data_IF_703628534436
#
_entry.id   IF_703628534436
#
_cell.length_a   1.000
_cell.length_b   1.000
_cell.length_c   1.000
_cell.angle_alpha   90.00
_cell.angle_beta   90.00
_cell.angle_gamma   90.00
#
_symmetry.space_group_name_H-M   'P 1'
#
loop_
_entity.id
_entity.type
_entity.pdbx_description
1 polymer ?
#
# COMPACT_ATOMS: atom_id res chain seq x y z
N UNK A 1 44.81 -34.96 -23.01
CA UNK A 1 45.12 -33.55 -22.64
C UNK A 1 43.86 -32.80 -22.06
N UNK A 2 43.96 -32.17 -20.76
CA UNK A 2 42.55 -32.11 -20.07
C UNK A 2 43.01 -29.98 -20.32
N UNK A 3 42.27 -30.09 -21.02
CA UNK A 3 42.05 -28.34 -21.27
C UNK A 3 40.62 -27.48 -21.07
N UNK A 4 40.48 -26.42 -21.26
CA UNK A 4 39.04 -25.84 -20.76
C UNK A 4 38.29 -25.76 -22.34
N UNK A 5 37.33 -25.88 -22.38
CA UNK A 5 36.40 -26.09 -23.56
C UNK A 5 35.56 -24.69 -23.44
N UNK A 6 34.59 -24.62 -22.85
CA UNK A 6 33.72 -23.60 -22.24
C UNK A 6 34.07 -23.20 -21.14
N UNK A 7 34.55 -21.68 -21.71
CA UNK A 7 35.26 -20.73 -19.92
C UNK A 7 33.53 -20.10 -19.57
N UNK A 8 33.25 -19.98 -19.86
CA UNK A 8 31.22 -19.22 -19.25
C UNK A 8 30.92 -20.67 -18.59
N UNK A 9 31.02 -21.89 -18.95
CA UNK A 9 30.37 -22.60 -18.35
C UNK A 9 31.58 -23.70 -17.31
N UNK A 10 32.44 -23.21 -17.45
CA UNK A 10 33.71 -23.85 -16.29
C UNK A 10 33.90 -25.66 -17.31
N UNK A 11 33.64 -25.60 -18.79
CA UNK A 11 33.69 -27.19 -19.30
C UNK A 11 34.59 -27.40 -19.45
N UNK A 12 35.30 -28.51 -19.53
CA UNK A 12 36.34 -29.00 -19.91
C UNK A 12 36.55 -30.54 -20.79
N UNK A 13 37.50 -30.88 -21.61
CA UNK A 13 37.18 -31.51 -23.06
C UNK A 13 36.83 -33.01 -22.02
N UNK A 14 37.88 -33.15 -20.48
CA UNK A 14 36.88 -34.46 -19.94
C UNK A 14 35.61 -34.71 -19.72
N UNK A 15 34.98 -33.52 -19.62
CA UNK A 15 33.33 -33.89 -19.27
C UNK A 15 32.88 -33.85 -20.24
N UNK A 16 33.30 -33.60 -21.32
CA UNK A 16 32.53 -34.19 -22.96
C UNK A 16 32.60 -35.81 -23.26
N UNK A 17 34.04 -35.72 -22.84
CA UNK A 17 34.51 -37.35 -22.51
C UNK A 17 33.61 -37.92 -21.66
N UNK A 18 33.34 -37.29 -20.75
CA UNK A 18 32.53 -38.23 -19.52
C UNK A 18 30.89 -38.63 -20.07
N UNK A 19 30.37 -37.04 -20.50
CA UNK A 19 28.72 -37.48 -20.95
C UNK A 19 29.06 -38.65 -21.51
N UNK A 20 30.08 -38.29 -22.74
CA UNK A 20 29.57 -39.47 -24.02
C UNK A 20 30.09 -41.29 -23.49
N UNK A 21 30.90 -41.52 -22.01
CA UNK A 21 30.66 -42.42 -21.54
C UNK A 21 29.42 -43.15 -20.86
N UNK A 22 29.00 -42.06 -20.63
CA UNK A 22 27.24 -42.00 -19.77
C UNK A 22 26.03 -42.16 -20.51
N UNK A 23 26.63 -42.10 -21.97
CA UNK A 23 25.57 -42.42 -23.14
C UNK A 23 24.77 -40.80 -23.31
N UNK A 24 25.46 -39.90 -22.92
CA UNK A 24 25.27 -38.51 -23.86
C UNK A 24 25.81 -37.94 -25.20
N UNK A 25 25.56 -39.22 -25.83
CA UNK A 25 26.25 -39.17 -27.03
C UNK A 25 26.19 -38.54 -28.58
N UNK A 26 24.91 -37.50 -28.32
CA UNK A 26 24.31 -36.44 -28.84
C UNK A 26 24.95 -35.33 -28.78
N UNK A 27 25.59 -34.13 -29.85
CA UNK A 27 25.72 -32.95 -29.04
C UNK A 27 24.68 -31.65 -28.59
N UNK A 28 23.40 -32.53 -29.12
CA UNK A 28 22.23 -31.60 -28.03
C UNK A 28 22.16 -32.38 -26.75
N UNK A 29 22.30 -34.15 -26.14
CA UNK A 29 22.58 -34.15 -25.23
C UNK A 29 23.96 -34.01 -24.26
N UNK A 30 24.95 -34.02 -25.16
CA UNK A 30 26.05 -33.99 -24.41
C UNK A 30 26.68 -31.91 -23.93
N UNK A 31 25.84 -31.63 -24.56
CA UNK A 31 25.30 -29.76 -24.35
C UNK A 31 24.69 -29.66 -22.75
N UNK A 32 23.19 -30.21 -22.87
CA UNK A 32 22.47 -30.66 -21.73
C UNK A 32 23.36 -31.33 -20.69
N UNK A 33 23.94 -32.09 -20.83
CA UNK A 33 24.40 -32.62 -19.54
C UNK A 33 25.48 -31.92 -18.89
N UNK A 34 26.66 -31.48 -19.52
CA UNK A 34 27.66 -30.61 -19.69
C UNK A 34 27.62 -28.79 -19.25
N UNK A 35 26.49 -28.55 -19.98
CA UNK A 35 26.31 -27.39 -19.89
C UNK A 35 26.92 -26.01 -20.96
N UNK A 36 27.77 -26.90 -22.10
CA UNK A 36 28.68 -26.19 -22.91
C UNK A 36 28.07 -25.97 -23.95
N UNK A 37 28.52 -24.70 -24.32
CA UNK A 37 27.81 -23.55 -25.11
C UNK A 37 26.23 -23.17 -24.84
N UNK A 38 26.23 -23.39 -23.45
CA UNK A 38 24.49 -22.60 -22.92
C UNK A 38 24.57 -20.87 -22.37
N UNK A 39 25.96 -20.79 -21.96
CA UNK A 39 26.20 -19.40 -21.33
C UNK A 39 26.38 -18.43 -22.46
N UNK A 40 26.73 -17.02 -21.59
CA UNK A 40 26.46 -15.71 -23.22
C UNK A 40 27.33 -16.63 -24.45
N UNK A 41 28.14 -17.00 -24.12
CA UNK A 41 29.04 -17.44 -26.03
C UNK A 41 28.43 -18.39 -26.35
N UNK A 42 27.21 -18.41 -26.57
CA UNK A 42 26.63 -19.52 -27.25
C UNK A 42 26.74 -20.86 -28.14
N UNK A 43 27.89 -21.29 -27.33
CA UNK A 43 28.56 -22.36 -28.14
C UNK A 43 29.61 -21.63 -29.48
N UNK A 44 29.46 -20.48 -29.83
CA UNK A 44 30.24 -19.59 -30.41
C UNK A 44 31.66 -19.47 -30.86
N UNK A 45 32.47 -20.51 -29.53
CA UNK A 45 33.96 -20.59 -29.49
C UNK A 45 34.27 -22.39 -29.30
N UNK A 46 33.22 -22.97 -28.76
CA UNK A 46 33.28 -24.12 -27.74
C UNK A 46 33.10 -24.82 -28.95
N UNK A 47 31.43 -24.75 -29.46
CA UNK A 47 30.80 -25.67 -30.50
C UNK A 47 32.14 -27.03 -31.66
N UNK A 48 32.79 -26.39 -32.16
CA UNK A 48 33.51 -26.96 -32.93
C UNK A 48 34.12 -27.71 -31.93
N UNK A 49 35.10 -27.13 -31.09
CA UNK A 49 35.98 -28.36 -30.44
C UNK A 49 35.31 -29.41 -29.63
N UNK A 50 33.77 -28.58 -29.05
CA UNK A 50 33.24 -29.34 -28.21
C UNK A 50 32.82 -30.80 -29.30
N UNK A 51 32.06 -30.60 -30.33
CA UNK A 51 31.84 -31.58 -31.26
C UNK A 51 33.17 -32.98 -31.87
N UNK A 52 34.17 -31.97 -32.34
CA UNK A 52 35.58 -32.90 -32.42
C UNK A 52 35.73 -33.60 -31.47
N UNK A 53 35.84 -33.50 -30.20
CA UNK A 53 35.73 -34.04 -29.35
C UNK A 53 34.58 -34.85 -29.00
N UNK A 54 33.55 -35.01 -29.18
CA UNK A 54 32.55 -35.66 -28.98
C UNK A 54 32.74 -36.70 -30.27
N UNK A 55 32.92 -36.32 -31.55
CA UNK A 55 33.20 -37.05 -32.51
C UNK A 55 34.28 -38.85 -32.20
N UNK A 56 35.45 -38.13 -31.67
CA UNK A 56 36.51 -38.61 -31.07
C UNK A 56 36.11 -39.53 -30.33
N UNK A 57 35.51 -39.39 -29.12
CA UNK A 57 35.37 -40.04 -28.23
C UNK A 57 33.81 -41.48 -28.24
N UNK A 58 33.15 -41.10 -29.30
CA UNK A 58 32.12 -41.61 -29.85
C UNK A 58 32.48 -42.37 -30.86
N UNK A 59 33.28 -42.16 -31.42
CA UNK A 59 34.50 -42.97 -32.65
C UNK A 59 32.74 -42.66 -34.17
N UNK A 60 32.74 -41.82 -34.56
CA UNK A 60 32.40 -40.90 -35.40
C UNK A 60 32.97 -39.31 -36.34
N UNK A 61 32.34 -39.41 -37.54
CA UNK A 61 33.11 -38.20 -37.82
C UNK A 61 32.53 -37.12 -36.96
N UNK A 62 32.96 -35.85 -37.47
CA UNK A 62 32.49 -34.28 -36.81
C UNK A 62 31.16 -34.19 -37.44
N UNK A 63 31.04 -34.68 -38.97
CA UNK A 63 29.60 -34.02 -39.46
C UNK A 63 28.74 -34.87 -39.25
N UNK A 64 28.88 -36.17 -38.89
CA UNK A 64 27.47 -36.90 -38.40
C UNK A 64 27.26 -36.43 -37.27
N UNK A 65 28.11 -36.00 -36.19
CA UNK A 65 28.17 -35.55 -34.53
C UNK A 65 26.86 -34.45 -34.72
N UNK A 66 27.10 -33.25 -35.58
CA UNK A 66 26.91 -31.94 -35.86
C UNK A 66 26.94 -31.53 -34.60
N UNK A 67 26.12 -30.18 -34.92
CA UNK A 67 26.21 -28.91 -33.91
C UNK A 67 25.01 -28.74 -33.01
N UNK A 68 25.00 -28.14 -32.24
CA UNK A 68 23.97 -27.72 -31.17
C UNK A 68 23.51 -26.59 -31.61
N UNK A 69 21.78 -26.63 -31.42
CA UNK A 69 20.97 -25.29 -31.54
C UNK A 69 21.18 -24.66 -30.45
N UNK A 70 21.44 -23.13 -30.74
CA UNK A 70 20.93 -22.31 -30.34
C UNK A 70 20.38 -21.72 -29.45
N UNK A 71 19.82 -21.26 -28.10
CA UNK A 71 19.23 -20.93 -27.50
C UNK A 71 18.70 -19.06 -27.71
N UNK A 72 17.81 -18.35 -27.87
CA UNK A 72 17.13 -17.33 -27.89
C UNK A 72 17.74 -16.51 -26.59
N UNK A 73 18.33 -15.32 -26.72
CA UNK A 73 19.14 -14.37 -27.87
C UNK A 73 20.46 -15.06 -28.21
N UNK A 74 20.27 -15.42 -29.58
CA UNK A 74 21.96 -16.17 -30.10
C UNK A 74 22.65 -14.69 -30.30
N UNK A 75 22.28 -13.77 -30.34
CA UNK A 75 22.80 -12.59 -30.37
C UNK A 75 23.01 -11.59 -29.02
N UNK A 76 23.88 -11.11 -28.95
CA UNK A 76 23.53 -9.93 -27.71
C UNK A 76 22.33 -8.78 -28.26
N UNK A 77 21.11 -8.88 -27.42
CA UNK A 77 20.32 -7.71 -27.74
C UNK A 77 20.70 -6.24 -26.94
N UNK A 78 20.78 -5.47 -27.12
CA UNK A 78 20.90 -4.13 -26.65
C UNK A 78 19.42 -3.71 -25.69
N UNK A 79 19.55 -3.34 -24.51
CA UNK A 79 18.68 -2.99 -23.88
C UNK A 79 17.41 -1.86 -24.01
N UNK A 80 18.15 -1.08 -25.20
CA UNK A 80 17.22 -0.19 -25.82
C UNK A 80 16.11 -0.87 -27.20
N UNK A 81 16.60 -2.12 -27.51
CA UNK A 81 16.29 -2.79 -28.76
C UNK A 81 15.12 -3.58 -27.69
N UNK A 82 15.14 -3.96 -26.40
CA UNK A 82 14.45 -4.35 -25.27
C UNK A 82 13.10 -3.31 -24.97
N UNK A 83 14.09 -2.01 -24.96
CA UNK A 83 13.04 -1.43 -24.22
C UNK A 83 11.31 -0.62 -24.82
N UNK A 84 11.57 -1.27 -26.30
CA UNK A 84 10.53 -1.09 -26.46
C UNK A 84 9.63 0.39 -26.78
N UNK A 85 8.52 1.12 -26.56
CA UNK A 85 7.95 2.08 -26.55
C UNK A 85 7.53 2.54 -24.89
N UNK A 86 8.85 3.95 -24.57
CA UNK A 86 8.57 4.32 -23.77
C UNK A 86 7.01 4.36 -23.18
N UNK A 87 6.20 4.12 -21.73
CA UNK A 87 4.96 3.80 -21.74
C UNK A 87 5.00 3.65 -20.13
N UNK A 88 4.09 4.53 -18.97
CA UNK A 88 4.42 4.92 -17.86
C UNK A 88 2.80 4.58 -17.84
N UNK A 89 2.12 3.45 -17.41
CA UNK A 89 0.28 3.64 -17.39
C UNK A 89 0.02 4.57 -16.52
N UNK A 90 -0.67 5.76 -16.58
CA UNK A 90 -1.42 6.38 -15.49
C UNK A 90 -2.64 6.18 -15.66
N UNK A 91 -3.65 6.32 -14.31
CA UNK A 91 -4.54 5.84 -13.68
C UNK A 91 -5.11 7.79 -13.78
N UNK A 92 -6.25 8.26 -14.03
CA UNK A 92 -6.70 9.34 -13.90
C UNK A 92 -7.93 9.20 -13.10
N UNK A 93 -8.73 9.53 -12.31
CA UNK A 93 -10.52 9.76 -11.66
C UNK A 93 -11.36 10.43 -13.17
N UNK A 94 -12.80 10.34 -12.76
CA UNK A 94 -13.54 10.39 -13.92
C UNK A 94 -13.72 12.14 -13.41
N UNK A 95 -13.14 12.47 -12.55
CA UNK A 95 -13.16 14.09 -12.11
C UNK A 95 -11.83 14.94 -12.50
N UNK A 96 -10.90 14.40 -13.02
CA UNK A 96 -9.38 14.88 -13.11
C UNK A 96 -9.44 16.09 -14.21
N UNK A 97 -9.97 16.50 -14.95
CA UNK A 97 -10.28 16.58 -15.88
C UNK A 97 -10.97 18.27 -15.15
N UNK A 98 -11.69 18.36 -14.42
CA UNK A 98 -12.19 19.38 -13.64
C UNK A 98 -11.54 20.15 -12.38
N UNK A 99 -10.66 19.06 -12.18
CA UNK A 99 -9.09 19.30 -10.93
C UNK A 99 -8.27 20.24 -11.48
N UNK A 100 -7.76 20.04 -12.64
CA UNK A 100 -6.77 20.75 -14.16
C UNK A 100 -7.28 21.81 -14.07
N UNK A 101 -8.51 21.88 -14.34
CA UNK A 101 -9.64 23.58 -14.80
C UNK A 101 -9.21 24.26 -13.74
N UNK A 102 -9.69 23.47 -12.43
CA UNK A 102 -9.50 24.66 -11.29
C UNK A 102 -8.36 24.66 -10.02
N UNK A 103 -7.42 24.61 -10.87
CA UNK A 103 -6.08 24.84 -10.53
C UNK A 103 -5.45 23.84 -9.72
N UNK A 104 -5.74 22.41 -9.72
CA UNK A 104 -5.22 21.89 -8.96
C UNK A 104 -3.62 21.50 -9.44
N UNK A 105 -2.80 21.46 -8.85
CA UNK A 105 -1.56 20.48 -9.00
C UNK A 105 -1.85 19.16 -8.45
N UNK A 106 -1.55 18.67 -9.56
CA UNK A 106 -0.96 17.08 -9.66
C UNK A 106 0.29 16.29 -9.06
N UNK A 107 -0.15 15.07 -8.24
CA UNK A 107 0.84 14.17 -8.21
C UNK A 107 1.02 13.00 -8.39
N UNK A 108 1.60 12.22 -8.82
CA UNK A 108 2.03 10.65 -8.68
C UNK A 108 1.85 9.78 -8.01
N UNK A 109 0.43 9.41 -7.42
CA UNK A 109 0.42 8.09 -6.47
C UNK A 109 0.41 6.72 -6.77
N UNK A 110 1.64 5.87 -7.10
CA UNK A 110 1.34 4.50 -7.75
C UNK A 110 1.60 4.92 -9.30
N UNK A 111 0.31 4.21 -9.81
CA UNK A 111 -0.22 4.78 -11.11
C UNK A 111 -1.24 5.74 -11.03
N UNK A 112 -1.72 6.62 -10.54
CA UNK A 112 -3.37 7.34 -10.63
C UNK A 112 -2.25 8.54 -10.11
N UNK A 113 -2.96 9.74 -11.09
CA UNK A 113 -2.59 10.75 -11.19
C UNK A 113 -3.42 11.53 -9.80
N UNK A 114 -3.55 12.57 -9.00
CA UNK A 114 -3.98 13.08 -7.83
C UNK A 114 -3.71 14.62 -7.51
N UNK A 115 -5.00 14.76 -6.97
CA UNK A 115 -4.53 16.58 -6.96
C UNK A 115 -3.68 16.27 -5.51
N UNK A 116 -2.20 17.35 -5.52
CA UNK A 116 -1.54 17.21 -4.26
C UNK A 116 -2.29 18.09 -3.77
N UNK A 117 -2.57 19.50 -4.29
CA UNK A 117 -3.32 20.45 -3.47
C UNK A 117 -3.98 21.77 -4.51
N UNK A 118 -4.80 22.27 -4.18
CA UNK A 118 -4.83 23.85 -4.94
C UNK A 118 -4.67 24.75 -4.88
N UNK A 119 -3.51 25.10 -4.43
CA UNK A 119 -2.94 26.42 -4.49
C UNK A 119 -2.10 26.47 -2.80
N UNK A 120 -2.87 26.14 -1.80
CA UNK A 120 -2.15 26.67 -0.44
C UNK A 120 -3.09 25.39 0.47
N UNK A 121 -1.90 24.17 0.84
CA UNK A 121 -2.45 23.39 1.87
C UNK A 121 -3.01 23.81 2.75
N UNK A 122 -2.14 24.80 3.94
CA UNK A 122 -2.31 25.28 4.53
C UNK A 122 -3.69 25.78 4.82
N UNK A 123 -4.33 26.78 3.94
CA UNK A 123 -5.59 27.39 3.72
C UNK A 123 -6.50 26.21 3.58
N UNK A 124 -6.42 24.79 2.64
CA UNK A 124 -6.96 23.91 2.72
C UNK A 124 -7.10 22.75 4.00
N UNK A 125 -6.39 22.50 4.81
CA UNK A 125 -6.47 22.60 6.19
C UNK A 125 -7.49 23.11 7.08
N UNK A 126 -7.36 24.53 6.97
CA UNK A 126 -8.11 25.44 7.71
C UNK A 126 -9.48 25.35 7.45
N UNK A 127 -9.96 25.57 6.28
CA UNK A 127 -11.32 25.18 5.84
C UNK A 127 -12.00 24.08 6.02
N UNK A 128 -11.08 22.55 6.26
CA UNK A 128 -11.85 21.24 6.47
C UNK A 128 -11.66 21.29 7.97
N UNK A 129 -11.44 22.26 8.96
CA UNK A 129 -11.64 22.02 10.21
C UNK A 129 -12.40 23.19 11.05
N UNK A 130 -12.86 23.99 9.62
CA UNK A 130 -13.81 25.18 10.16
C UNK A 130 -14.91 25.19 9.13
N UNK A 131 -15.42 24.32 8.12
CA UNK A 131 -16.18 24.26 7.25
C UNK A 131 -16.37 23.16 6.92
N UNK A 132 -16.34 22.99 5.34
CA UNK A 132 -16.26 22.08 4.94
C UNK A 132 -15.25 21.54 3.86
N UNK A 133 -14.03 20.69 3.18
CA UNK A 133 -13.67 20.34 2.21
C UNK A 133 -14.17 18.77 1.39
N UNK A 134 -13.94 18.98 -0.08
CA UNK A 134 -14.22 17.97 -0.40
C UNK A 134 -12.69 17.68 -1.12
N UNK A 135 -12.49 15.65 -1.21
CA UNK A 135 -11.49 15.05 -2.03
C UNK A 135 -11.62 13.96 -2.29
N UNK A 136 -10.98 14.00 -3.63
CA UNK A 136 -11.17 13.06 -4.94
C UNK A 136 -9.75 11.62 -4.06
N UNK A 137 -11.25 10.73 -3.73
CA UNK A 137 -10.59 9.42 -2.91
C UNK A 137 -11.05 8.09 -4.04
N UNK A 138 -11.22 8.72 -5.22
CA UNK A 138 -11.26 7.78 -6.48
C UNK A 138 -10.12 6.29 -6.53
N UNK A 139 -8.82 7.11 -6.35
CA UNK A 139 -7.92 6.12 -6.42
C UNK A 139 -7.88 4.59 -5.35
N UNK A 140 -8.36 4.88 -4.30
CA UNK A 140 -8.27 3.97 -2.51
C UNK A 140 -9.00 2.52 -3.70
N UNK A 141 -8.21 1.88 -3.42
CA UNK A 141 -8.67 -0.08 -3.66
C UNK A 141 -10.33 -0.28 -3.04
N UNK A 142 -10.82 -0.92 -4.16
CA UNK A 142 -12.07 -1.53 -3.68
C UNK A 142 -12.57 -2.72 -3.91
N UNK A 143 -12.63 -3.61 -3.23
CA UNK A 143 -12.78 -5.16 -3.84
C UNK A 143 -14.11 -5.24 -3.03
N UNK A 144 -15.24 -6.09 -3.77
CA UNK A 144 -16.42 -6.08 -3.44
C UNK A 144 -16.43 -8.07 -3.42
N UNK A 145 -17.43 -8.26 -2.19
CA UNK A 145 -17.10 -9.59 -1.69
C UNK A 145 -18.53 -10.12 -1.67
N UNK A 146 -18.34 -11.14 -2.30
CA UNK A 146 -19.59 -12.23 -1.95
C UNK A 146 -19.67 -13.04 -1.83
N UNK A 147 -20.90 -13.71 -0.98
CA UNK A 147 -20.28 -15.44 -0.58
C UNK A 147 -20.50 -15.67 0.95
N UNK A 148 -21.34 -16.85 1.46
CA UNK A 148 -21.62 -17.19 2.97
C UNK A 148 -20.32 -17.16 3.44
N UNK A 149 -19.11 -17.87 2.83
CA UNK A 149 -17.78 -17.97 3.57
C UNK A 149 -17.18 -16.66 3.93
N UNK A 150 -17.10 -15.21 3.06
CA UNK A 150 -16.74 -14.18 3.26
C UNK A 150 -16.43 -14.02 4.73
N UNK A 151 -16.88 -14.21 5.86
CA UNK A 151 -16.24 -13.88 7.23
C UNK A 151 -15.06 -14.69 7.29
N UNK A 152 -15.38 -15.78 6.77
CA UNK A 152 -14.05 -17.05 7.39
C UNK A 152 -12.80 -15.83 6.28
N UNK A 153 -12.81 -15.83 5.34
CA UNK A 153 -11.92 -14.68 4.30
C UNK A 153 -11.24 -13.98 5.54
N UNK A 154 -12.24 -13.05 5.72
CA UNK A 154 -11.76 -11.47 6.45
C UNK A 154 -11.54 -12.06 8.02
N UNK A 155 -11.57 -13.15 8.39
CA UNK A 155 -11.07 -13.34 9.63
C UNK A 155 -9.37 -14.19 9.28
N UNK A 156 -9.97 -15.02 8.43
CA UNK A 156 -8.62 -15.25 8.07
C UNK A 156 -7.22 -13.86 7.08
N UNK A 157 -7.53 -12.98 6.69
CA UNK A 157 -6.79 -11.97 6.18
C UNK A 157 -6.23 -10.78 6.89
N UNK A 158 -7.18 -10.82 8.08
CA UNK A 158 -7.20 -9.17 8.91
C UNK A 158 -6.75 -10.11 10.28
N UNK A 159 -6.27 -9.10 11.32
CA UNK A 159 -5.66 -9.43 12.65
C UNK A 159 -6.97 -9.57 14.08
N UNK A 160 -7.77 -8.37 13.12
CA UNK A 160 -9.24 -8.31 13.89
C UNK A 160 -10.62 -9.38 13.75
N UNK A 161 -10.89 -9.68 14.38
CA UNK A 161 -12.29 -10.33 14.58
C UNK A 161 -13.35 -9.89 13.62
N UNK A 162 -14.21 -10.58 12.80
CA UNK A 162 -15.03 -10.25 11.54
C UNK A 162 -16.38 -10.85 12.06
N UNK A 163 -16.58 -11.91 12.79
CA UNK A 163 -17.86 -12.79 13.24
C UNK A 163 -19.07 -11.25 13.84
N UNK A 164 -18.34 -10.71 14.75
CA UNK A 164 -19.78 -9.73 15.20
C UNK A 164 -19.91 -8.53 14.56
N UNK A 165 -19.57 -8.30 13.21
CA UNK A 165 -19.64 -6.76 12.04
C UNK A 165 -21.64 -6.87 11.68
N UNK A 166 -22.02 -6.41 12.36
CA UNK A 166 -23.45 -6.09 11.82
C UNK A 166 -23.69 -5.35 10.54
N UNK A 167 -24.54 -6.30 9.91
CA UNK A 167 -24.68 -5.15 8.59
C UNK A 167 -25.38 -3.68 8.61
N UNK A 168 -24.90 -2.89 7.36
CA UNK A 168 -24.66 -1.10 7.81
C UNK A 168 -23.86 -0.83 8.82
N UNK A 169 -22.91 -1.77 8.99
CA UNK A 169 -21.69 -1.36 9.82
C UNK A 169 -19.96 -1.48 8.91
N UNK A 170 -19.52 -0.85 9.22
CA UNK A 170 -17.93 -1.02 9.07
C UNK A 170 -17.06 -0.69 10.20
N UNK A 171 -15.92 -1.66 9.63
CA UNK A 171 -14.75 -2.33 10.51
C UNK A 171 -13.66 -1.88 9.62
N UNK A 172 -12.51 -0.78 10.65
CA UNK A 172 -11.06 -0.85 9.73
C UNK A 172 -10.25 -2.30 10.50
N UNK A 173 -9.30 -2.65 9.76
CA UNK A 173 -8.82 -3.91 9.45
C UNK A 173 -7.07 -3.41 9.36
N UNK A 174 -6.41 -4.11 9.97
CA UNK A 174 -5.37 -4.36 9.11
C UNK A 174 -4.52 -5.84 8.77
N UNK A 175 -4.56 -5.80 7.92
CA UNK A 175 -3.76 -7.36 6.81
C UNK A 175 -2.11 -7.41 7.90
N UNK A 176 -1.83 -8.44 8.03
CA UNK A 176 -0.33 -8.89 8.19
C UNK A 176 -0.14 -9.84 7.23
N UNK A 177 1.28 -10.17 6.30
CA UNK A 177 1.93 -10.98 5.86
C UNK A 177 2.19 -12.29 6.96
N UNK A 178 2.83 -13.10 6.44
CA UNK A 178 3.22 -14.75 7.18
C UNK A 178 3.72 -14.67 8.35
N UNK A 179 4.69 -13.17 8.01
CA UNK A 179 5.89 -12.66 9.53
C UNK A 179 5.69 -11.23 10.26
N UNK A 180 4.44 -11.62 10.11
CA UNK A 180 3.24 -10.68 10.96
C UNK A 180 4.00 -8.83 10.51
N UNK A 181 4.16 -8.57 9.68
CA UNK A 181 4.55 -7.35 9.03
C UNK A 181 3.31 -6.99 8.23
N UNK A 182 3.09 -5.74 9.09
CA UNK A 182 2.07 -4.94 7.98
C UNK A 182 2.06 -5.14 6.67
N UNK A 183 1.16 -5.40 6.01
CA UNK A 183 0.90 -5.58 4.56
C UNK A 183 -0.02 -4.48 4.29
N UNK A 184 -0.83 -4.14 4.45
CA UNK A 184 -2.10 -3.18 4.19
C UNK A 184 -2.88 -2.97 4.74
N UNK A 185 -3.74 -2.41 4.97
CA UNK A 185 -4.98 -1.71 5.94
C UNK A 185 -6.16 -1.31 5.09
N UNK A 186 -7.45 -1.18 5.82
CA UNK A 186 -8.50 -0.42 5.05
C UNK A 186 -9.71 -0.56 6.00
N UNK A 187 -10.68 -0.20 5.59
CA UNK A 187 -11.99 -0.41 5.89
C UNK A 187 -12.94 -1.53 5.13
N UNK A 188 -13.75 -1.99 5.94
CA UNK A 188 -14.81 -3.02 5.10
C UNK A 188 -15.92 -3.11 6.12
N UNK A 189 -16.92 -2.38 4.95
CA UNK A 189 -18.13 -2.66 5.48
C UNK A 189 -19.06 -3.51 4.77
N UNK A 190 -19.84 -3.94 6.02
CA UNK A 190 -21.21 -5.06 5.28
C UNK A 190 -22.39 -4.49 5.24
N UNK A 191 -22.59 -5.05 3.74
CA UNK A 191 -23.79 -4.12 3.15
C UNK A 191 -24.82 -4.96 3.06
N UNK A 192 -24.58 -6.33 3.63
CA UNK A 192 -25.94 -7.35 3.35
C UNK A 192 -25.61 -8.50 3.94
N UNK A 193 -25.87 -9.58 4.50
CA UNK A 193 -25.76 -11.21 5.02
C UNK A 193 -24.44 -11.44 4.37
N UNK A 194 -24.28 -11.90 2.99
CA UNK A 194 -22.68 -12.06 2.32
C UNK A 194 -22.48 -11.52 1.43
N UNK A 195 -22.23 -9.58 1.75
CA UNK A 195 -22.70 -8.75 0.99
C UNK A 195 -21.39 -8.21 1.31
N UNK A 196 -20.11 -7.49 1.33
CA UNK A 196 -19.01 -6.43 1.99
C UNK A 196 -18.57 -5.91 0.83
N UNK A 197 -18.12 -4.65 0.84
CA UNK A 197 -17.05 -3.81 0.42
C UNK A 197 -15.69 -3.26 1.06
N UNK A 198 -14.56 -4.00 0.90
CA UNK A 198 -13.19 -3.76 1.35
C UNK A 198 -12.42 -2.85 0.57
N UNK A 199 -12.19 -1.85 1.48
CA UNK A 199 -11.35 -0.82 0.93
C UNK A 199 -10.06 -0.80 1.18
N UNK A 200 -9.02 -0.59 0.37
CA UNK A 200 -7.81 -0.86 0.48
C UNK A 200 -6.62 0.41 0.24
N UNK A 201 -5.40 0.55 0.61
CA UNK A 201 -4.36 1.48 -0.34
C UNK A 201 -4.58 1.82 -1.88
N UNK A 202 -4.14 2.75 -2.17
CA UNK A 202 -4.33 3.20 -3.74
C UNK A 202 -3.25 1.94 -4.44
N UNK A 203 -1.96 1.78 -3.72
CA UNK A 203 -0.62 1.34 -4.32
C UNK A 203 -1.10 -0.12 -4.05
N UNK A 204 -2.24 -0.80 -2.88
CA UNK A 204 -1.78 -2.12 -2.00
C UNK A 204 -2.95 -3.06 -2.97
N UNK A 205 -3.87 -2.23 -4.04
CA UNK A 205 -5.43 -2.85 -4.43
C UNK A 205 -5.20 -3.82 -5.26
N UNK A 206 -4.18 -4.21 -6.03
CA UNK A 206 -3.64 -5.00 -6.81
C UNK A 206 -3.41 -6.27 -6.00
N UNK A 207 -2.21 -6.20 -5.49
CA UNK A 207 -1.20 -7.13 -4.40
C UNK A 207 -2.37 -7.51 -3.59
N UNK A 208 -3.23 -6.87 -2.46
CA UNK A 208 -4.55 -7.30 -1.74
C UNK A 208 -5.04 -8.14 -2.52
N UNK A 209 -5.86 -7.81 -3.76
CA UNK A 209 -6.42 -8.91 -4.51
C UNK A 209 -5.82 -10.34 -5.04
N UNK A 210 -4.84 -9.98 -5.83
CA UNK A 210 -3.69 -11.48 -5.77
C UNK A 210 -3.89 -11.94 -4.97
N UNK A 211 -3.57 -11.18 -3.55
CA UNK A 211 -3.53 -12.32 -2.25
C UNK A 211 -4.55 -13.11 -1.96
N UNK A 212 -5.64 -12.48 -1.91
CA UNK A 212 -7.09 -12.95 -1.51
C UNK A 212 -7.32 -13.83 -2.73
N UNK A 213 -7.43 -13.95 -4.20
CA UNK A 213 -7.23 -14.96 -5.00
C UNK A 213 -6.40 -16.50 -5.02
N UNK A 214 -5.18 -15.97 -4.15
CA UNK A 214 -4.04 -16.95 -3.92
C UNK A 214 -4.92 -17.81 -3.00
N UNK A 215 -5.33 -17.15 -1.85
CA UNK A 215 -5.95 -17.83 -0.51
C UNK A 215 -7.03 -18.61 -1.06
N UNK A 216 -8.09 -17.88 -1.82
CA UNK A 216 -9.09 -19.31 -2.25
C UNK A 216 -8.89 -19.87 -3.40
N UNK A 217 -8.11 -19.69 -4.20
CA UNK A 217 -7.33 -20.85 -4.95
C UNK A 217 -6.50 -21.71 -4.86
N UNK A 218 -5.96 -21.60 -3.64
CA UNK A 218 -5.03 -22.60 -3.27
C UNK A 218 -4.82 -22.71 -1.84
N UNK A 219 -5.39 -22.53 -1.23
CA UNK A 219 -5.68 -23.12 0.18
C UNK A 219 -7.29 -23.28 0.57
N UNK A 220 -8.11 -22.86 0.31
CA UNK A 220 -9.68 -22.52 0.64
C UNK A 220 -10.21 -23.11 -0.68
N UNK A 221 -10.18 -23.80 -1.71
CA UNK A 221 -10.94 -23.43 -2.74
C UNK A 221 -12.42 -24.02 -2.93
N UNK A 222 -12.80 -24.91 -1.56
CA UNK A 222 -14.17 -24.82 -0.98
C UNK A 222 -14.81 -24.02 -0.48
N UNK A 223 -14.17 -23.10 0.14
CA UNK A 223 -14.62 -21.74 0.14
C UNK A 223 -15.88 -21.01 -0.66
N UNK A 224 -17.07 -20.43 -0.56
CA UNK A 224 -17.81 -19.92 -1.63
C UNK A 224 -17.84 -18.46 -1.34
N UNK A 225 -16.56 -17.98 -1.84
CA UNK A 225 -16.27 -16.26 -1.82
C UNK A 225 -15.88 -15.93 -3.36
N UNK A 226 -16.63 -14.52 -3.89
CA UNK A 226 -16.42 -13.81 -4.73
C UNK A 226 -16.10 -12.68 -4.58
N UNK A 227 -14.63 -12.45 -5.11
CA UNK A 227 -13.79 -11.20 -5.02
C UNK A 227 -13.92 -10.17 -6.33
N UNK A 228 -14.64 -9.36 -6.02
CA UNK A 228 -14.19 -8.61 -7.36
C UNK A 228 -13.76 -7.12 -7.07
N UNK A 229 -12.97 -6.77 -8.45
CA UNK A 229 -11.73 -5.30 -8.18
C UNK A 229 -13.30 -4.12 -8.89
N UNK A 230 -13.43 -3.48 -7.63
CA UNK A 230 -14.73 -2.69 -8.44
C UNK A 230 -14.02 -1.01 -8.30
N UNK A 231 -12.59 -1.11 -7.88
CA UNK A 231 -11.72 0.46 -7.56
C UNK A 231 -12.15 1.71 -8.93
N UNK A 232 -12.23 1.12 -10.06
CA UNK A 232 -12.47 2.02 -11.63
C UNK A 232 -13.99 2.09 -11.83
N UNK A 233 -14.46 1.10 -10.90
CA UNK A 233 -16.33 1.08 -11.45
C UNK A 233 -16.81 2.54 -10.46
N UNK A 234 -16.15 2.32 -9.20
CA UNK A 234 -16.36 3.84 -8.55
C UNK A 234 -16.28 5.00 -8.90
N UNK A 235 -16.51 6.11 -9.07
CA UNK A 235 -15.54 7.58 -8.55
C UNK A 235 -15.84 7.82 -6.85
N UNK A 236 -15.06 7.80 -5.87
CA UNK A 236 -15.07 8.18 -4.75
C UNK A 236 -14.73 9.51 -3.98
N UNK A 237 -15.31 10.11 -3.19
CA UNK A 237 -14.90 11.09 -2.67
C UNK A 237 -15.19 11.43 -1.32
N UNK A 238 -14.86 12.02 -0.39
CA UNK A 238 -15.25 12.17 0.92
C UNK A 238 -15.16 13.92 1.37
N UNK A 239 -16.54 14.23 1.78
CA UNK A 239 -16.43 15.44 2.43
C UNK A 239 -15.90 15.55 3.95
N UNK A 240 -15.36 16.23 4.50
CA UNK A 240 -14.89 16.26 5.78
C UNK A 240 -14.75 17.68 6.19
N UNK A 241 -15.87 17.83 7.66
CA UNK A 241 -15.78 19.18 8.32
C UNK A 241 -16.85 19.20 9.27
N UNK A 242 -17.03 20.43 10.00
CA UNK A 242 -18.33 20.53 10.87
C UNK A 242 -19.13 20.44 9.94
N UNK A 243 -19.35 21.10 8.83
CA UNK A 243 -20.68 21.20 8.16
C UNK A 243 -21.13 19.92 7.45
N UNK A 244 -20.41 19.28 7.09
CA UNK A 244 -20.37 17.56 6.07
C UNK A 244 -21.83 17.29 6.60
N UNK A 245 -22.27 16.92 7.40
CA UNK A 245 -23.68 16.39 7.56
C UNK A 245 -24.79 17.11 6.98
N UNK A 246 -24.81 18.76 7.04
CA UNK A 246 -25.75 19.53 6.97
C UNK A 246 -25.46 19.26 5.37
N UNK A 247 -24.18 19.57 4.47
CA UNK A 247 -23.92 19.28 3.22
C UNK A 247 -24.61 18.31 2.59
N UNK A 248 -24.43 17.31 3.17
CA UNK A 248 -25.07 15.65 2.57
C UNK A 248 -26.40 15.61 2.58
N UNK A 249 -26.99 16.59 3.55
CA UNK A 249 -28.64 16.31 4.12
C UNK A 249 -29.20 17.31 2.71
N UNK A 250 -28.69 18.16 1.72
CA UNK A 250 -29.10 18.99 0.98
C UNK A 250 -29.27 18.03 -0.32
N UNK A 251 -28.43 17.05 -0.08
CA UNK A 251 -28.12 15.69 -1.55
C UNK A 251 -28.83 14.81 -1.49
N UNK A 252 -29.15 13.95 -0.41
CA UNK A 252 -29.41 12.72 0.23
C UNK A 252 -30.62 12.68 0.59
N UNK A 253 -31.54 11.38 0.18
CA UNK A 253 -32.48 10.54 0.76
C UNK A 253 -31.98 9.66 2.21
N UNK A 254 -30.86 9.60 2.47
CA UNK A 254 -30.32 8.87 3.50
C UNK A 254 -30.66 9.63 4.44
N UNK A 255 -31.58 9.26 5.39
CA UNK A 255 -31.23 9.52 7.34
C UNK A 255 -29.97 9.77 7.55
N UNK A 256 -29.52 10.93 8.12
CA UNK A 256 -28.43 11.36 8.56
C UNK A 256 -28.09 11.73 10.25
N UNK A 257 -29.34 11.47 10.92
CA UNK A 257 -29.25 11.39 12.51
C UNK A 257 -28.43 10.65 12.62
N UNK A 258 -27.62 11.44 14.02
CA UNK A 258 -26.76 10.27 14.56
C UNK A 258 -26.75 9.39 15.12
N UNK A 259 -28.59 9.10 15.50
CA UNK A 259 -28.34 7.77 16.47
C UNK A 259 -28.85 6.48 15.22
N UNK A 260 -29.36 7.04 14.29
CA UNK A 260 -28.96 5.57 12.93
C UNK A 260 -28.21 5.84 12.31
N UNK A 261 -27.44 6.40 12.29
CA UNK A 261 -26.01 6.61 11.11
C UNK A 261 -25.03 7.46 11.78
N UNK A 262 -24.74 6.29 13.03
CA UNK A 262 -23.56 7.19 13.83
C UNK A 262 -21.69 6.64 13.16
N UNK A 263 -20.96 7.35 13.77
CA UNK A 263 -19.62 6.80 13.36
C UNK A 263 -19.12 5.00 13.08
N UNK A 264 -18.58 5.44 11.94
CA UNK A 264 -18.45 3.26 11.74
C UNK A 264 -19.51 3.07 11.28
N UNK A 265 -20.55 3.47 10.35
CA UNK A 265 -21.70 3.11 9.89
C UNK A 265 -21.25 2.94 8.25
N UNK A 266 -22.73 2.07 7.58
CA UNK A 266 -22.38 2.28 6.02
C UNK A 266 -24.15 2.23 5.60
N UNK A 267 -24.51 3.29 5.01
CA UNK A 267 -26.06 3.30 4.14
C UNK A 267 -26.15 3.20 2.38
N UNK A 268 -26.55 2.97 1.91
CA UNK A 268 -26.98 2.97 0.53
C UNK A 268 -28.11 3.65 0.28
N UNK A 269 -28.22 4.91 -0.44
CA UNK A 269 -29.20 5.50 -0.76
C UNK A 269 -29.36 6.16 -2.33
N UNK A 270 -29.84 7.23 -2.55
CA UNK A 270 -29.62 8.34 -3.37
C UNK A 270 -28.54 9.42 -3.06
N UNK A 271 -27.69 10.25 -3.95
CA UNK A 271 -27.01 11.32 -4.18
C UNK A 271 -27.14 12.08 -4.89
N UNK A 272 -27.13 13.24 -4.88
CA UNK A 272 -27.18 14.51 -6.14
C UNK A 272 -28.40 13.84 -7.13
N UNK A 273 -29.55 12.88 -6.36
CA UNK A 273 -30.46 12.03 -7.74
C UNK A 273 -29.72 11.25 -8.51
N UNK A 274 -28.53 10.51 -8.07
CA UNK A 274 -27.93 9.39 -8.33
C UNK A 274 -28.37 7.96 -7.45
N UNK A 275 -29.14 7.11 -8.02
CA UNK A 275 -29.27 5.75 -7.21
C UNK A 275 -28.13 4.79 -6.59
N UNK A 276 -28.47 3.86 -5.58
CA UNK A 276 -27.22 2.86 -5.75
C UNK A 276 -25.96 3.71 -5.09
N UNK A 277 -25.69 4.79 -4.81
CA UNK A 277 -24.88 5.50 -4.23
C UNK A 277 -24.25 4.32 -2.43
N UNK A 278 -23.16 4.31 -1.99
CA UNK A 278 -22.84 3.67 -0.97
C UNK A 278 -22.39 4.77 -0.11
N UNK A 279 -23.00 5.37 0.92
CA UNK A 279 -21.88 6.44 1.74
C UNK A 279 -21.61 5.97 3.30
N UNK A 280 -20.33 5.99 3.67
CA UNK A 280 -19.57 5.62 4.46
C UNK A 280 -19.31 6.93 5.72
N UNK A 281 -19.93 6.47 7.11
CA UNK A 281 -20.10 7.88 8.30
C UNK A 281 -18.06 7.11 8.58
N UNK A 282 -17.22 7.64 7.85
CA UNK A 282 -16.15 7.02 8.50
C UNK A 282 -14.59 8.67 8.23
N UNK A 283 -14.13 8.99 8.13
CA UNK A 283 -12.90 9.89 8.33
C UNK A 283 -11.51 9.80 8.76
N UNK A 284 -10.78 9.90 7.99
CA UNK A 284 -9.53 10.07 7.97
C UNK A 284 -8.69 11.75 8.34
N UNK A 285 -9.72 12.61 8.04
CA UNK A 285 -9.06 13.77 8.42
C UNK A 285 -9.08 14.31 9.88
N UNK A 286 -9.61 13.48 11.20
CA UNK A 286 -9.89 13.77 12.77
C UNK A 286 -11.36 14.46 12.51
N UNK A 287 -12.16 14.89 11.31
CA UNK A 287 -13.29 15.85 11.24
C UNK A 287 -14.31 14.99 10.97
N UNK A 288 -15.78 15.13 11.62
CA UNK A 288 -16.90 14.50 11.23
C UNK A 288 -17.06 15.06 8.93
N UNK A 289 -16.95 13.08 8.97
CA UNK A 289 -17.07 13.08 7.72
C UNK A 289 -17.75 11.67 7.38
N UNK A 290 -17.92 12.00 5.69
CA UNK A 290 -18.34 10.88 4.78
C UNK A 290 -17.70 10.59 3.51
N UNK A 291 -17.37 9.41 3.77
CA UNK A 291 -16.91 8.66 2.25
C UNK A 291 -18.43 8.28 0.89
N UNK A 292 -18.31 8.63 0.25
CA UNK A 292 -19.28 8.54 -1.21
C UNK A 292 -18.63 8.03 -2.14
N UNK A 293 -18.99 7.02 -2.16
CA UNK A 293 -18.94 6.30 -3.37
C UNK A 293 -20.23 6.02 -4.40
N UNK A 294 -19.83 6.77 -5.87
CA UNK A 294 -21.07 6.78 -6.65
C UNK A 294 -20.40 6.05 -8.56
N UNK A 295 -20.83 5.01 -8.88
CA UNK A 295 -21.11 4.48 -10.47
C UNK A 295 -20.00 6.00 -10.77
N UNK A 296 -18.77 5.23 -10.95
CA UNK A 296 -17.66 6.19 -12.00
C UNK A 296 -18.20 7.25 -12.96
N UNK A 297 -19.29 7.10 -13.88
CA UNK A 297 -20.07 7.47 -14.89
C UNK A 297 -20.71 9.02 -13.87
N UNK A 298 -21.04 8.68 -12.96
CA UNK A 298 -21.49 9.95 -12.55
C UNK A 298 -20.80 10.92 -11.40
N UNK A 299 -19.38 10.15 -10.99
CA UNK A 299 -18.73 10.88 -10.38
C UNK A 299 -18.43 12.65 -10.28
N UNK A 300 -18.00 13.19 -11.82
CA UNK A 300 -18.32 14.64 -11.88
C UNK A 300 -19.48 14.87 -11.66
N UNK A 301 -20.70 14.52 -11.87
CA UNK A 301 -21.83 15.45 -11.58
C UNK A 301 -22.05 15.28 -9.75
N UNK A 302 -21.79 14.04 -9.59
CA UNK A 302 -21.77 14.09 -7.83
C UNK A 302 -21.01 15.46 -7.21
N UNK A 303 -19.91 15.31 -7.34
CA UNK A 303 -18.84 16.50 -7.20
C UNK A 303 -19.66 17.63 -7.62
N UNK A 304 -19.75 18.00 -8.89
CA UNK A 304 -20.44 19.35 -8.99
C UNK A 304 -21.32 19.89 -8.06
N UNK A 305 -22.08 18.88 -7.65
CA UNK A 305 -23.74 18.88 -7.02
C UNK A 305 -23.04 19.10 -5.62
N UNK A 306 -22.39 19.05 -4.96
CA UNK A 306 -21.74 18.87 -3.97
C UNK A 306 -21.04 20.08 -3.74
N UNK A 307 -20.31 20.60 -4.53
CA UNK A 307 -19.80 21.78 -4.95
C UNK A 307 -20.74 23.10 -4.55
N UNK A 308 -22.34 22.97 -5.59
CA UNK A 308 -23.25 23.85 -5.78
C UNK A 308 -23.99 24.00 -4.36
N UNK A 309 -23.72 22.91 -3.79
CA UNK A 309 -25.17 22.68 -2.64
C UNK A 309 -23.94 23.49 -0.85
N UNK A 310 -22.77 23.39 -1.47
CA UNK A 310 -22.10 23.88 -0.10
C UNK A 310 -21.74 25.24 -0.44
N UNK A 311 -21.85 25.86 -1.00
CA UNK A 311 -21.74 27.12 -1.52
C UNK A 311 -21.65 27.97 -0.40
N UNK A 312 -22.55 28.21 0.59
CA UNK A 312 -22.80 28.77 1.64
C UNK A 312 -22.58 28.32 2.66
N UNK A 313 -22.18 27.08 2.80
CA UNK A 313 -20.92 26.17 4.11
C UNK A 313 -19.58 26.34 4.20
N UNK A 314 -19.09 27.16 2.97
CA UNK A 314 -17.81 27.25 2.68
C UNK A 314 -17.36 26.34 2.24
N UNK A 315 -17.82 25.13 1.63
CA UNK A 315 -17.04 24.38 0.17
C UNK A 315 -16.13 24.56 -0.13
N UNK A 316 -15.03 23.56 0.00
CA UNK A 316 -13.74 23.70 -0.95
C UNK A 316 -13.30 22.49 -1.30
N UNK A 317 -12.41 22.27 -2.62
CA UNK A 317 -11.42 20.83 -2.71
C UNK A 317 -10.31 20.96 -1.66
N UNK A 318 -9.81 20.04 -1.43
CA UNK A 318 -8.75 19.83 -0.74
C UNK A 318 -7.86 17.88 -1.24
N UNK A 319 -5.97 18.76 -1.27
CA UNK A 319 -5.52 17.68 -2.38
C UNK A 319 -4.63 16.94 -1.05
N UNK A 320 -4.07 16.15 -1.59
CA UNK A 320 -3.23 14.92 -0.70
C UNK A 320 -2.55 15.86 -0.04
N UNK A 321 -2.14 16.39 0.15
CA UNK A 321 -0.83 17.14 1.35
C UNK A 321 -2.02 17.94 2.27
N UNK A 322 -2.87 18.42 2.07
CA UNK A 322 -4.02 18.38 3.23
C UNK A 322 -4.51 17.62 4.27
N UNK A 323 -4.70 16.64 3.43
CA UNK A 323 -5.02 15.10 3.79
C UNK A 323 -4.08 14.77 5.37
N UNK A 324 -3.01 14.21 4.08
CA UNK A 324 -1.50 14.27 5.21
C UNK A 324 -1.37 15.05 6.36
N UNK A 325 -1.56 16.40 6.13
CA UNK A 325 -1.15 17.49 7.33
C UNK A 325 -2.69 17.06 8.69
N UNK A 326 -4.01 17.11 7.83
CA UNK A 326 -4.93 16.82 8.57
C UNK A 326 -5.10 15.43 9.24
N UNK A 327 -4.77 14.31 8.62
CA UNK A 327 -4.46 12.73 9.08
C UNK A 327 -3.36 12.71 10.70
N UNK A 328 -2.01 13.34 10.07
CA UNK A 328 -1.02 13.60 10.86
C UNK A 328 -1.63 14.35 12.20
N UNK A 329 -2.08 15.43 12.33
CA UNK A 329 -3.12 16.21 13.35
C UNK A 329 -3.72 14.89 14.19
N UNK A 330 -4.60 14.28 13.78
CA UNK A 330 -5.18 13.06 13.93
C UNK A 330 -4.19 11.82 14.60
N UNK A 331 -3.37 11.74 14.22
CA UNK A 331 -2.82 10.54 14.76
C UNK A 331 -2.59 9.59 13.76
N UNK A 332 -3.52 9.62 12.79
CA UNK A 332 -3.48 8.32 11.58
C UNK A 332 -2.32 7.74 10.82
N UNK A 333 -1.93 6.92 10.84
CA UNK A 333 -0.77 6.29 9.97
C UNK A 333 -1.37 6.59 8.51
N UNK A 334 -0.41 6.08 7.82
CA UNK A 334 -0.10 5.86 6.41
C UNK A 334 0.76 4.61 6.43
N UNK A 335 -0.09 3.47 5.92
CA UNK A 335 0.74 1.94 5.55
C UNK A 335 2.11 2.30 4.04
N UNK A 336 2.70 1.93 4.66
CA UNK A 336 3.76 2.55 3.30
C UNK A 336 4.39 3.87 3.82
N UNK A 337 4.57 4.71 4.53
CA UNK A 337 4.68 5.98 4.59
C UNK A 337 5.32 5.31 6.28
N UNK A 338 4.32 5.36 7.80
CA UNK A 338 4.91 5.14 8.71
C UNK A 338 5.24 3.91 9.32
N UNK A 339 4.83 2.93 7.98
CA UNK A 339 5.43 1.70 7.77
C UNK A 339 5.88 1.02 7.07
N UNK A 340 6.81 0.07 6.96
CA UNK A 340 7.90 -0.25 6.16
C UNK A 340 7.70 -1.76 5.79
N UNK A 341 8.41 -2.42 4.68
CA UNK A 341 8.61 -3.62 4.35
C UNK A 341 8.94 -4.82 5.89
N UNK A 342 9.47 -3.72 7.02
CA UNK A 342 9.42 -5.09 8.37
C UNK A 342 8.59 -4.55 9.28
N UNK A 343 8.50 -3.48 9.36
CA UNK A 343 7.23 -2.83 10.47
C UNK A 343 5.72 -3.42 10.50
N UNK A 344 5.86 -4.23 12.13
CA UNK A 344 4.94 -5.11 12.30
C UNK A 344 3.57 -4.43 13.02
N UNK A 345 2.31 -5.23 12.89
CA UNK A 345 1.22 -4.66 13.71
C UNK A 345 1.34 -4.22 15.31
N UNK A 346 2.36 -4.42 16.24
CA UNK A 346 2.43 -4.23 17.16
C UNK A 346 3.43 -2.53 17.37
N UNK A 347 4.66 -2.43 16.81
CA UNK A 347 5.90 -1.38 16.00
C UNK A 347 4.99 -0.20 15.66
N UNK A 348 3.95 -0.68 15.12
CA UNK A 348 3.12 0.60 14.18
C UNK A 348 1.72 1.12 14.95
N UNK A 349 1.64 0.37 16.29
CA UNK A 349 0.79 0.45 17.37
C UNK A 349 -0.77 0.35 17.38
N UNK A 350 -1.16 -0.59 16.62
CA UNK A 350 -2.11 -1.23 15.64
C UNK A 350 -1.98 -2.43 16.52
N UNK A 351 -1.57 -2.97 17.82
CA UNK A 351 -1.77 -4.00 18.90
C UNK A 351 -3.15 -4.47 18.96
N UNK A 352 -3.99 -3.13 19.11
CA UNK A 352 -5.29 -3.01 19.40
C UNK A 352 -5.93 -3.51 18.90
N UNK A 353 -5.88 -3.98 17.44
CA UNK A 353 -6.59 -4.29 16.57
C UNK A 353 -6.64 -6.34 16.47
N UNK A 354 -5.11 -6.59 17.03
CA UNK A 354 -4.84 -8.15 17.08
C UNK A 354 -5.08 -8.83 17.89
N UNK A 355 -6.17 -9.65 17.45
CA UNK A 355 -7.10 -10.55 18.65
C UNK A 355 -6.56 -12.36 18.23
N UNK A 356 -5.20 -12.33 18.91
CA UNK A 356 -4.63 -13.23 19.45
C UNK A 356 -5.55 -14.38 19.70
N UNK A 357 -6.49 -14.02 20.16
CA UNK A 357 -7.50 -15.71 20.52
C UNK A 357 -8.19 -16.02 19.61
N UNK A 358 -8.47 -15.68 18.22
CA UNK A 358 -8.63 -15.79 17.20
C UNK A 358 -8.38 -17.69 16.73
N UNK A 359 -9.16 -18.52 16.28
CA UNK A 359 -8.50 -19.89 15.35
C UNK A 359 -7.12 -19.44 15.22
N UNK A 360 -7.02 -19.35 13.28
CA UNK A 360 -6.18 -18.57 13.33
C UNK A 360 -6.21 -17.63 11.61
N UNK A 361 -5.11 -16.71 11.75
CA UNK A 361 -5.21 -15.55 10.68
C UNK A 361 -3.31 -15.34 10.24
N UNK A 362 -3.58 -14.93 8.86
CA UNK A 362 -2.37 -14.22 8.43
C UNK A 362 -1.30 -14.26 9.23
N UNK A 363 -0.02 -14.40 9.52
CA UNK A 363 1.27 -13.51 10.46
C UNK A 363 0.64 -13.74 12.24
N UNK A 364 0.13 -14.73 12.49
CA UNK A 364 -0.59 -15.46 13.62
C UNK A 364 0.52 -16.02 14.68
N UNK A 365 1.38 -16.75 14.29
CA UNK A 365 2.50 -17.09 15.09
C UNK A 365 3.43 -16.68 15.48
N UNK A 366 3.76 -15.25 13.97
CA UNK A 366 4.57 -14.38 14.33
C UNK A 366 4.38 -13.05 15.47
N UNK A 367 2.86 -12.86 15.73
CA UNK A 367 2.67 -12.03 16.40
C UNK A 367 2.55 -12.21 17.92
N UNK A 368 2.35 -13.41 17.79
CA UNK A 368 2.02 -14.45 19.28
C UNK A 368 3.73 -14.03 20.23
N UNK A 369 4.62 -14.18 18.94
CA UNK A 369 6.27 -14.11 19.40
C UNK A 369 6.31 -12.89 20.27
N UNK A 370 5.99 -11.71 18.86
CA UNK A 370 6.29 -10.25 19.36
C UNK A 370 5.58 -9.75 20.27
N UNK A 371 4.39 -10.52 20.65
CA UNK A 371 3.36 -9.82 22.09
C UNK A 371 4.26 -10.07 23.40
N UNK A 372 4.90 -11.46 22.89
CA UNK A 372 5.95 -11.54 24.22
C UNK A 372 7.20 -10.73 24.36
N UNK A 373 7.78 -10.22 23.22
CA UNK A 373 8.66 -9.55 23.34
C UNK A 373 8.54 -8.16 23.44
N UNK A 374 7.13 -7.87 23.58
CA UNK A 374 6.73 -6.18 23.57
C UNK A 374 7.77 -4.94 24.20
N UNK A 375 8.88 -5.63 24.61
CA UNK A 375 9.35 -4.61 25.49
C UNK A 375 10.69 -4.55 24.66
N UNK A 376 11.02 -4.75 23.29
CA UNK A 376 12.17 -4.65 22.94
C UNK A 376 12.19 -4.96 21.15
N UNK A 377 10.78 -4.10 21.09
CA UNK A 377 10.85 -3.50 19.48
C UNK A 377 10.54 -1.84 19.64
N UNK A 378 10.71 -1.62 18.50
CA UNK A 378 10.41 -0.10 18.11
C UNK A 378 8.66 0.18 18.12
N UNK A 379 8.50 1.54 18.74
CA UNK A 379 7.40 2.25 18.89
C UNK A 379 7.24 3.60 18.18
N UNK A 380 5.58 3.42 17.71
CA UNK A 380 5.38 4.54 16.63
C UNK A 380 5.20 5.31 17.59
N UNK A 381 5.73 6.61 17.52
CA UNK A 381 5.15 7.56 18.78
C UNK A 381 5.23 8.87 18.08
N UNK A 382 4.39 9.93 18.51
CA UNK A 382 3.98 11.32 18.45
C UNK A 382 5.51 11.72 19.03
N UNK A 383 5.81 12.87 18.18
CA UNK A 383 6.73 13.69 18.56
C UNK A 383 6.75 14.91 18.41
N UNK A 384 7.49 15.99 18.70
CA UNK A 384 7.37 17.90 18.88
C UNK A 384 8.61 18.23 18.81
N UNK A 385 9.10 19.21 17.69
CA UNK A 385 10.34 19.66 17.92
C UNK A 385 10.33 20.73 18.90
N UNK A 386 11.25 20.93 19.60
CA UNK A 386 11.54 21.78 20.42
C UNK A 386 11.29 23.27 19.68
N UNK A 387 12.00 23.26 18.86
CA UNK A 387 11.87 24.43 17.47
C UNK A 387 10.57 24.65 16.86
N UNK A 388 9.17 24.69 17.23
CA UNK A 388 7.94 24.82 16.57
C UNK A 388 7.95 24.95 15.43
N UNK A 389 9.14 26.08 14.79
CA UNK A 389 8.90 26.35 13.25
C UNK A 389 10.07 25.41 11.97
N UNK A 390 10.84 24.19 12.83
CA UNK A 390 11.61 23.43 12.43
C UNK A 390 10.85 22.20 11.98
N UNK A 391 10.67 21.87 10.52
CA UNK A 391 9.99 20.58 10.31
C UNK A 391 11.17 20.27 10.26
N UNK A 392 11.34 18.78 10.32
CA UNK A 392 12.60 17.48 9.98
C UNK A 392 12.18 16.91 8.63
N UNK A 393 12.68 16.58 7.40
CA UNK A 393 12.46 16.33 6.57
C UNK A 393 12.33 14.54 6.78
N UNK A 394 11.17 14.00 6.21
CA UNK A 394 10.91 12.68 6.41
C UNK A 394 11.92 11.57 6.55
N UNK A 395 12.02 10.62 7.15
CA UNK A 395 13.43 9.77 6.92
C UNK A 395 14.73 10.37 7.65
N UNK A 396 14.25 11.51 8.27
CA UNK A 396 15.30 11.39 9.29
C UNK A 396 15.81 10.89 10.25
N UNK A 397 16.85 10.66 10.65
CA UNK A 397 17.51 9.55 11.16
C UNK A 397 17.57 10.92 13.01
N UNK A 398 16.94 9.36 13.89
CA UNK A 398 17.25 9.51 15.38
C UNK A 398 18.44 8.87 16.16
N UNK A 399 19.26 9.69 17.12
CA UNK A 399 20.15 9.26 17.20
C UNK A 399 20.18 9.12 18.68
N UNK A 400 20.66 8.43 19.24
CA UNK A 400 21.36 8.43 20.61
C UNK A 400 23.10 8.23 20.75
N UNK A 401 23.70 8.44 21.75
CA UNK A 401 25.11 8.50 22.35
C UNK A 401 25.83 9.09 20.71
N UNK A 402 25.55 10.38 20.24
CA UNK A 402 26.03 10.55 19.35
C UNK A 402 25.91 10.28 18.50
N UNK A 403 25.94 9.42 17.56
CA UNK A 403 26.03 8.85 16.26
C UNK A 403 24.97 7.06 15.98
N UNK A 404 25.01 6.03 17.49
CA UNK A 404 23.89 5.57 17.25
C UNK A 404 22.59 5.66 16.59
N UNK A 405 22.25 5.33 15.34
CA UNK A 405 20.99 5.57 15.02
C UNK A 405 19.89 4.58 15.75
N UNK A 406 19.23 5.05 15.97
CA UNK A 406 18.01 4.06 16.72
C UNK A 406 16.95 4.00 16.57
N UNK A 407 16.28 5.24 15.72
CA UNK A 407 15.17 5.24 15.43
C UNK A 407 15.07 6.57 14.08
N UNK A 408 13.47 6.87 12.91
CA UNK A 408 13.51 7.66 12.34
C UNK A 408 12.22 8.31 12.52
N UNK A 409 12.12 9.27 11.56
CA UNK A 409 11.00 10.12 11.40
C UNK A 409 10.47 9.58 10.10
N UNK A 410 8.85 9.00 10.46
CA UNK A 410 8.23 8.65 9.33
C UNK A 410 7.31 9.88 8.41
N UNK A 411 6.56 10.85 9.38
CA UNK A 411 5.78 11.66 8.85
C UNK A 411 6.00 12.81 9.34
N UNK A 412 6.08 14.11 9.12
CA UNK A 412 6.60 15.50 9.30
C UNK A 412 5.86 16.45 8.70
N UNK A 413 5.59 17.05 9.37
CA UNK A 413 4.41 18.14 8.88
C UNK A 413 4.35 19.71 9.66
N UNK A 414 4.88 20.92 8.71
CA UNK A 414 3.72 22.41 10.09
C UNK A 414 2.47 22.10 10.05
N UNK A 415 2.01 22.04 10.76
CA UNK A 415 0.67 22.05 11.19
C UNK A 415 0.22 23.20 11.17
N UNK A 416 -1.24 23.79 10.44
CA UNK A 416 -1.62 25.61 10.65
C UNK A 416 -2.34 25.76 11.64
N UNK A 417 -2.95 24.41 12.45
CA UNK A 417 -3.90 24.05 13.36
C UNK A 417 -3.13 24.68 14.56
N UNK A 418 -2.17 23.91 14.86
CA UNK A 418 -1.08 24.19 15.89
C UNK A 418 -0.39 25.32 15.67
N UNK A 419 -0.10 25.72 14.41
CA UNK A 419 1.15 26.69 14.44
C UNK A 419 2.50 26.10 14.71
N UNK A 420 2.58 24.89 14.45
CA UNK A 420 3.93 23.99 14.90
C UNK A 420 4.44 22.91 14.33
N UNK A 421 5.72 22.53 14.23
CA UNK A 421 5.92 21.58 13.67
C UNK A 421 5.74 19.94 14.42
N UNK A 422 4.61 19.19 13.85
CA UNK A 422 4.34 17.96 14.54
C UNK A 422 5.21 16.42 13.53
N UNK A 423 5.18 15.27 14.33
CA UNK A 423 5.99 14.63 13.41
C UNK A 423 5.46 12.99 13.87
N UNK A 424 5.60 12.07 13.09
CA UNK A 424 5.13 10.64 13.62
C UNK A 424 6.69 10.00 13.54
N UNK A 425 7.25 8.85 14.36
CA UNK A 425 8.68 8.80 14.19
C UNK A 425 8.59 7.40 15.11
N UNK A 426 9.31 6.05 14.54
CA UNK A 426 9.77 5.12 14.75
C UNK A 426 10.96 5.16 16.14
N UNK A 427 10.46 4.68 17.33
CA UNK A 427 12.14 5.05 18.52
C UNK A 427 11.93 3.38 19.09
N UNK A 428 12.90 3.08 19.95
CA UNK A 428 12.93 1.74 20.19
C UNK A 428 12.48 2.13 21.35
N UNK A 429 11.73 1.13 22.90
CA UNK A 429 10.85 1.26 23.85
C UNK A 429 11.52 2.06 24.68
N UNK A 430 12.57 2.39 24.89
CA UNK A 430 13.84 2.88 26.03
C UNK A 430 13.64 4.47 25.47
N UNK A 431 13.13 5.34 24.79
CA UNK A 431 12.77 6.69 24.05
C UNK A 431 11.07 6.48 23.85
N UNK A 432 10.75 5.27 24.13
CA UNK A 432 8.76 5.87 23.64
C UNK A 432 8.20 6.47 24.70
N UNK A 433 8.65 6.48 26.03
CA UNK A 433 7.80 7.24 26.82
C UNK A 433 7.92 8.54 26.88
N UNK A 434 6.59 9.23 27.60
CA UNK A 434 6.11 10.41 27.08
C UNK A 434 6.78 11.49 27.66
N UNK A 435 7.37 12.66 27.13
CA UNK A 435 8.60 12.96 27.63
C UNK A 435 10.14 13.00 27.38
N UNK A 436 10.05 11.64 27.00
CA UNK A 436 11.61 11.39 26.59
C UNK A 436 11.74 12.37 25.56
N UNK A 437 13.22 12.67 25.63
CA UNK A 437 14.22 13.91 24.69
C UNK A 437 14.68 13.02 23.64
N UNK A 438 14.10 12.81 22.40
CA UNK A 438 14.56 12.29 20.88
C UNK A 438 15.98 13.34 20.24
N UNK A 439 16.64 13.57 19.56
CA UNK A 439 17.56 13.94 18.79
C UNK A 439 17.40 13.67 17.15
N UNK A 440 17.11 14.41 16.40
CA UNK A 440 16.80 14.18 15.12
C UNK A 440 18.06 14.61 13.94
N UNK A 441 18.77 14.00 13.71
CA UNK A 441 19.52 14.63 12.41
C UNK A 441 18.58 14.66 11.38
N UNK A 442 19.57 16.05 10.83
CA UNK A 442 19.46 16.44 9.75
C UNK A 442 19.94 16.35 8.53
N UNK A 443 19.66 16.47 7.08
CA UNK A 443 19.97 15.92 6.15
C UNK A 443 22.08 17.01 6.07
N UNK A 444 22.08 18.42 6.52
CA UNK A 444 22.76 18.81 6.70
C UNK A 444 24.15 18.61 7.62
N UNK A 445 23.81 17.50 8.87
CA UNK A 445 24.34 17.54 9.92
C UNK A 445 23.77 18.38 11.12
N UNK A 446 23.38 18.95 10.87
CA UNK A 446 22.14 19.38 12.47
C UNK A 446 21.49 18.90 12.68
N UNK A 447 21.52 18.79 14.46
CA UNK A 447 21.00 18.09 15.30
C UNK A 447 19.67 18.55 15.68
N UNK A 448 18.23 18.64 16.24
CA UNK A 448 17.23 19.13 16.31
C UNK A 448 16.76 18.34 17.52
N UNK A 449 16.31 18.57 18.69
CA UNK A 449 15.67 17.93 19.99
C UNK A 449 14.41 18.18 19.25
N UNK A 450 13.52 17.06 19.97
CA UNK A 450 12.16 16.71 20.45
C UNK A 450 12.17 16.17 21.22
N UNK A 451 10.45 16.15 21.04
CA UNK A 451 10.06 15.85 22.80
C UNK A 451 8.56 14.65 21.98
N UNK A 452 8.67 13.19 23.00
CA UNK A 452 7.87 12.20 22.65
C UNK A 452 6.65 12.86 23.41
N UNK A 453 5.66 12.68 23.12
CA UNK A 453 4.10 12.83 23.48
C UNK A 453 3.41 11.77 24.18
N UNK A 454 2.10 12.13 24.60
CA UNK A 454 1.59 11.08 25.13
C UNK A 454 0.70 10.50 24.14
N UNK A 455 0.20 11.12 23.55
CA UNK A 455 -0.78 10.31 22.34
C UNK A 455 -0.34 10.66 20.88
N UNK A 456 -0.78 9.74 20.06
CA UNK A 456 -0.32 9.60 18.61
C UNK A 456 -0.90 11.10 17.77
N UNK A 457 -1.96 11.45 18.48
CA UNK A 457 -3.06 12.60 18.38
C UNK A 457 -2.66 13.88 18.66
N UNK A 458 -2.37 14.79 17.54
CA UNK A 458 -2.13 15.91 18.43
C UNK A 458 -3.32 17.03 18.12
N UNK A 459 -4.20 16.62 17.67
CA UNK A 459 -5.67 17.10 17.53
C UNK A 459 -6.65 16.24 18.26
N UNK A 460 -7.75 17.04 19.15
CA UNK A 460 -8.58 15.79 19.25
C UNK A 460 -8.88 14.44 19.28
N UNK A 461 -7.80 14.10 20.26
CA UNK A 461 -7.07 12.71 20.98
C UNK A 461 -8.50 12.06 21.74
N UNK A 462 -9.09 12.65 22.12
CA UNK A 462 -10.72 12.06 22.08
C UNK A 462 -11.67 11.27 20.77
N UNK A 463 -11.36 12.12 19.93
CA UNK A 463 -12.42 11.69 18.77
C UNK A 463 -13.67 12.52 18.74
N UNK A 464 -13.85 13.47 19.33
CA UNK A 464 -15.44 14.15 19.63
C UNK A 464 -15.31 14.98 18.25
N UNK A 465 -14.74 15.51 17.24
CA UNK A 465 -15.02 15.84 15.70
C UNK A 465 -15.23 15.39 15.20
N UNK A 466 -14.34 13.25 15.33
CA UNK A 466 -14.49 12.66 13.98
C UNK A 466 -15.68 11.65 14.98
N UNK A 467 -16.66 12.00 16.25
CA UNK A 467 -17.97 11.05 15.73
C UNK A 467 -18.48 11.66 16.06
N UNK A 468 -18.54 13.54 15.81
CA UNK A 468 -19.44 14.59 15.40
C UNK A 468 -20.79 14.44 16.32
#
# INVERSE_FOLDING_TARGET
TVGFLDYSEDVKSKDIVSAAKEGYDSSELAKRFTTSGMGPAQGKFENVNAMAILAQATNRDVQSTGTTVWRPPYAPISLGALAGRVFEPERVSPIQRWHHEHGAKDMVAGQWIRPEHYGNPAAEVVNVRSNVGIIDLTPLGKLDLHGPDVVKLLNLVYTNNWDNLAVGSVRYGVMCAEDGVVMDDGVTGRLGDDHYLMTTTSSGAGAVWDWLEMWLQTVHPDWQVTVTPLTTAFCSMNIAGPNSRELLSRVTDIDLDPKTFGYMKVRTGTVAGVANCIVWRIGFTGELSYEIHVPASYGLHVWQRLLEAGQDLGIAPFGIEAQRILRLEKGHLIVGQDTDGLTQAYQAGLGGLVKLGKDDFSGKPELVVQETMAGDHSHLVAVETVNPNLVPPEASQIVRNGNEIVGRITSSRMSPTLKRSICLAHVPAALAAPGSRVTIVLENGDRVDAIVREDLAFVDPEGVRLRG
#
